data_IF_803130751642
#
_entry.id   IF_803130751642
#
_cell.length_a   1.000
_cell.length_b   1.000
_cell.length_c   1.000
_cell.angle_alpha   90.00
_cell.angle_beta   90.00
_cell.angle_gamma   90.00
#
_symmetry.space_group_name_H-M   'P 1'
#
loop_
_entity.id
_entity.type
_entity.pdbx_description
1 polymer ?
#
# COMPACT_ATOMS: atom_id res chain seq x y z
N UNK A 1 28.83 -35.70 -59.89
CA UNK A 1 28.79 -36.30 -58.59
C UNK A 1 28.39 -34.80 -57.96
N UNK A 2 27.56 -34.37 -57.91
CA UNK A 2 26.75 -33.22 -57.33
C UNK A 2 26.57 -33.16 -55.68
N UNK A 3 27.40 -32.96 -54.94
CA UNK A 3 27.19 -32.80 -53.72
C UNK A 3 26.22 -31.45 -53.01
N UNK A 4 24.98 -31.88 -52.69
CA UNK A 4 23.87 -30.95 -52.07
C UNK A 4 24.44 -30.33 -50.61
N UNK A 5 24.90 -29.65 -50.39
CA UNK A 5 25.05 -29.13 -48.70
C UNK A 5 23.50 -28.76 -48.38
N UNK A 6 22.94 -29.35 -47.10
CA UNK A 6 21.88 -29.16 -46.47
C UNK A 6 22.29 -28.26 -45.41
N UNK A 7 21.87 -26.78 -45.24
CA UNK A 7 22.34 -25.62 -44.83
C UNK A 7 20.70 -26.08 -43.53
N UNK A 8 21.20 -26.50 -42.40
CA UNK A 8 20.43 -26.86 -41.24
C UNK A 8 20.16 -24.95 -40.64
N UNK A 9 19.24 -24.29 -41.17
CA UNK A 9 18.76 -22.84 -40.37
C UNK A 9 18.28 -23.36 -39.06
N UNK A 10 18.78 -22.92 -38.01
CA UNK A 10 18.43 -23.08 -36.41
C UNK A 10 17.53 -21.86 -36.20
N UNK A 11 16.36 -21.60 -36.07
CA UNK A 11 15.75 -20.95 -35.79
C UNK A 11 15.74 -20.57 -34.54
N UNK A 12 16.61 -19.65 -33.72
CA UNK A 12 16.58 -19.48 -32.60
C UNK A 12 15.09 -18.76 -32.21
N UNK A 13 14.11 -19.11 -31.79
CA UNK A 13 13.23 -18.60 -31.12
C UNK A 13 13.65 -17.97 -29.90
N UNK A 14 13.66 -15.98 -29.81
CA UNK A 14 13.83 -15.40 -28.32
C UNK A 14 12.67 -16.17 -27.59
N UNK A 15 12.89 -16.84 -26.14
CA UNK A 15 12.56 -16.89 -25.00
C UNK A 15 12.40 -15.46 -24.29
N UNK A 16 11.53 -15.33 -24.72
CA UNK A 16 10.68 -13.81 -23.83
C UNK A 16 10.45 -14.59 -22.68
N UNK A 17 11.86 -14.52 -21.44
CA UNK A 17 11.03 -14.38 -20.22
C UNK A 17 10.07 -13.53 -19.68
N UNK A 18 9.29 -13.49 -19.66
CA UNK A 18 8.10 -12.76 -18.91
C UNK A 18 8.86 -13.11 -17.18
N UNK A 19 9.54 -11.72 -17.17
CA UNK A 19 9.69 -11.47 -15.66
C UNK A 19 8.30 -12.42 -14.67
N UNK A 20 8.89 -13.56 -13.87
CA UNK A 20 7.64 -13.39 -12.91
C UNK A 20 7.86 -12.21 -11.74
N UNK A 21 6.58 -11.54 -11.89
CA UNK A 21 6.32 -10.77 -10.37
C UNK A 21 7.59 -10.82 -9.49
N UNK A 22 8.15 -10.55 -8.77
CA UNK A 22 9.38 -10.39 -7.93
C UNK A 22 8.76 -9.71 -6.63
N UNK A 23 7.81 -10.67 -5.60
CA UNK A 23 7.96 -9.89 -4.01
C UNK A 23 8.24 -10.81 -3.27
N UNK A 24 9.03 -9.88 -2.41
CA UNK A 24 9.92 -10.46 -1.30
C UNK A 24 9.27 -10.38 -0.11
N UNK A 25 8.18 -11.18 0.17
CA UNK A 25 7.48 -11.55 1.30
C UNK A 25 7.39 -12.93 1.62
N UNK A 26 7.63 -13.67 2.37
CA UNK A 26 6.89 -14.78 3.38
C UNK A 26 5.34 -14.65 4.12
N UNK A 27 4.75 -16.12 3.71
CA UNK A 27 3.25 -16.10 3.63
C UNK A 27 3.74 -17.19 5.17
N UNK A 28 3.20 -16.65 5.82
CA UNK A 28 3.52 -17.28 7.23
C UNK A 28 1.79 -17.58 7.59
N UNK A 29 1.91 -18.72 8.92
CA UNK A 29 0.63 -18.94 9.07
C UNK A 29 0.25 -17.51 10.60
N UNK A 30 -0.95 -18.00 10.45
CA UNK A 30 -1.27 -16.70 11.30
C UNK A 30 -0.63 -17.00 12.62
N UNK A 31 -0.26 -15.54 13.23
CA UNK A 31 0.36 -15.86 14.40
C UNK A 31 -0.75 -15.79 15.60
N UNK A 32 -1.76 -15.34 15.36
CA UNK A 32 -2.85 -15.23 16.72
C UNK A 32 -4.12 -16.20 16.63
N UNK A 33 -3.89 -17.22 15.92
CA UNK A 33 -4.77 -18.37 15.94
C UNK A 33 -5.93 -18.99 16.97
N UNK A 34 -5.84 -18.08 17.99
CA UNK A 34 -6.81 -18.35 19.27
C UNK A 34 -7.26 -16.90 19.28
N UNK A 35 -7.18 -15.92 18.86
CA UNK A 35 -7.73 -14.70 18.89
C UNK A 35 -9.14 -14.77 18.12
N UNK A 36 -10.24 -14.12 18.96
CA UNK A 36 -11.78 -14.16 18.25
C UNK A 36 -12.03 -13.55 17.05
N UNK A 37 -11.32 -12.83 16.70
CA UNK A 37 -11.33 -11.81 15.64
C UNK A 37 -10.63 -12.34 14.28
N UNK A 38 -9.56 -12.89 14.47
CA UNK A 38 -8.25 -13.53 13.93
C UNK A 38 -7.93 -15.06 14.01
N UNK A 39 -8.67 -15.85 14.17
CA UNK A 39 -8.83 -17.38 14.47
C UNK A 39 -9.74 -17.54 13.27
N UNK A 40 -10.20 -17.27 12.42
CA UNK A 40 -10.78 -17.64 11.13
C UNK A 40 -9.64 -17.45 9.99
N UNK A 41 -8.75 -16.42 9.72
CA UNK A 41 -7.56 -16.35 9.02
C UNK A 41 -6.59 -17.66 9.38
N UNK A 42 -6.23 -18.07 8.34
CA UNK A 42 -4.78 -18.97 7.83
C UNK A 42 -3.41 -18.14 7.47
N UNK A 43 -3.17 -17.24 6.56
CA UNK A 43 -2.46 -16.80 6.38
C UNK A 43 -2.51 -15.65 6.68
N UNK A 44 -0.46 -15.22 6.43
CA UNK A 44 0.00 -13.71 7.50
C UNK A 44 0.69 -13.34 6.76
N UNK A 45 0.76 -11.58 6.17
CA UNK A 45 2.15 -11.50 5.68
C UNK A 45 2.05 -10.04 6.75
N UNK A 46 3.39 -9.55 6.87
CA UNK A 46 3.59 -8.29 7.99
C UNK A 46 4.51 -7.18 7.31
N UNK A 47 3.49 -6.53 6.60
CA UNK A 47 4.14 -5.61 5.62
C UNK A 47 4.58 -4.18 6.56
N UNK A 48 6.54 -4.07 6.18
CA UNK A 48 6.99 -3.11 6.14
C UNK A 48 7.61 -2.91 8.08
N UNK A 49 7.06 -4.26 8.78
CA UNK A 49 6.64 -3.90 10.34
C UNK A 49 5.52 -2.96 10.58
N UNK A 50 4.86 -2.98 9.75
CA UNK A 50 3.51 -1.53 10.42
C UNK A 50 1.76 -2.23 9.61
N UNK A 51 1.85 -2.79 8.73
CA UNK A 51 0.51 -3.00 8.43
C UNK A 51 0.62 -4.73 7.95
N UNK A 52 -0.31 -5.38 8.71
CA UNK A 52 -0.98 -6.46 8.45
C UNK A 52 -1.88 -7.19 7.57
N UNK A 53 -1.29 -7.96 6.62
CA UNK A 53 -2.25 -8.54 6.03
C UNK A 53 -2.52 -10.10 6.51
N UNK A 54 -3.94 -10.43 6.37
CA UNK A 54 -4.65 -11.63 6.81
C UNK A 54 -5.46 -12.11 5.91
N UNK A 55 -5.19 -13.72 5.77
CA UNK A 55 -6.11 -14.08 4.43
C UNK A 55 -6.48 -15.16 4.83
N UNK A 56 -7.63 -15.62 4.55
CA UNK A 56 -8.74 -16.63 4.62
C UNK A 56 -7.45 -18.09 3.57
N UNK A 57 -8.18 -19.50 4.33
CA UNK A 57 -6.79 -20.54 3.29
C UNK A 57 -7.25 -20.71 2.35
N UNK A 58 -8.43 -19.98 1.64
CA UNK A 58 -8.57 -20.23 -0.34
C UNK A 58 -8.30 -19.22 -0.78
N UNK A 59 -7.91 -18.22 -0.09
CA UNK A 59 -7.01 -17.48 -1.00
C UNK A 59 -5.53 -17.46 -1.40
N UNK A 60 -5.61 -17.45 -2.71
CA UNK A 60 -3.81 -18.23 -3.20
C UNK A 60 -3.20 -17.14 -2.73
N UNK A 61 -1.69 -17.92 -2.73
CA UNK A 61 -0.79 -17.28 -2.72
C UNK A 61 -0.40 -15.86 -3.03
N UNK A 62 -0.73 -16.29 -5.04
CA UNK A 62 -0.55 -14.76 -5.74
C UNK A 62 -1.07 -13.72 -5.00
N UNK A 63 -2.26 -13.60 -4.60
CA UNK A 63 -2.96 -12.76 -4.34
C UNK A 63 -2.70 -12.41 -2.48
N UNK A 64 -2.47 -12.97 -2.15
CA UNK A 64 -1.56 -12.32 -0.86
C UNK A 64 -0.67 -11.81 -0.85
N UNK A 65 0.06 -12.14 -1.95
CA UNK A 65 1.52 -11.27 -2.73
C UNK A 65 0.98 -10.25 -2.86
N UNK A 66 0.87 -10.08 -4.07
CA UNK A 66 -0.20 -8.91 -4.53
C UNK A 66 -0.26 -7.86 -3.55
N UNK A 67 -1.29 -8.44 -2.83
CA UNK A 67 -1.76 -7.37 -1.72
C UNK A 67 -0.59 -6.74 -0.82
N UNK A 68 0.77 -7.58 -0.82
CA UNK A 68 1.38 -6.89 0.47
C UNK A 68 2.41 -6.17 -0.46
N UNK A 69 2.44 -6.45 -1.91
CA UNK A 69 3.26 -5.39 -2.65
C UNK A 69 2.76 -4.71 -2.96
N UNK A 70 1.27 -4.04 -3.42
CA UNK A 70 0.70 -2.91 -3.33
C UNK A 70 0.66 -1.93 -2.22
N UNK A 71 0.73 -2.50 -1.23
CA UNK A 71 0.82 -1.41 0.20
C UNK A 71 1.91 -1.22 0.54
N UNK A 72 3.29 -1.97 0.10
CA UNK A 72 4.50 -1.53 0.23
C UNK A 72 4.83 -0.46 -0.56
N UNK A 73 4.48 -0.56 -1.97
CA UNK A 73 4.46 0.49 -3.06
C UNK A 73 3.92 1.80 -2.48
N UNK A 74 2.81 1.68 -1.74
CA UNK A 74 1.97 2.90 -1.36
C UNK A 74 2.48 3.13 -0.26
N UNK A 75 3.17 2.52 0.80
CA UNK A 75 3.56 2.87 2.05
C UNK A 75 5.32 3.30 1.57
N UNK A 76 5.99 2.41 0.96
CA UNK A 76 7.58 2.94 0.18
C UNK A 76 7.32 3.20 -1.01
N UNK A 77 7.56 4.45 -1.57
CA UNK A 77 7.02 4.96 -2.55
C UNK A 77 8.11 4.62 -3.69
N UNK A 78 9.33 5.01 -3.18
CA UNK A 78 10.59 4.97 -4.31
C UNK A 78 11.36 3.70 -3.35
N UNK A 79 10.53 2.51 -3.06
CA UNK A 79 10.90 0.93 -3.06
C UNK A 79 12.73 0.89 -2.75
N UNK A 80 12.85 1.88 -1.25
CA UNK A 80 14.23 1.91 -0.91
C UNK A 80 14.12 0.74 0.57
N UNK A 81 12.79 -0.07 0.66
CA UNK A 81 12.66 -0.85 1.85
C UNK A 81 12.33 -0.49 3.56
N UNK A 82 12.22 1.49 3.57
CA UNK A 82 11.88 2.18 4.15
C UNK A 82 10.65 2.47 4.25
N UNK A 83 9.62 2.39 5.08
CA UNK A 83 8.42 3.20 4.82
C UNK A 83 8.83 4.93 4.99
N UNK A 84 7.94 5.64 3.67
CA UNK A 84 8.23 7.25 3.34
C UNK A 84 8.10 7.99 4.64
N UNK A 85 7.18 8.04 5.49
CA UNK A 85 6.69 8.63 6.57
C UNK A 85 6.93 7.98 7.88
N UNK A 86 7.76 8.29 8.73
CA UNK A 86 8.28 7.22 10.10
C UNK A 86 6.76 7.82 10.69
N UNK A 87 5.70 8.83 10.78
CA UNK A 87 4.95 8.88 11.82
C UNK A 87 3.71 8.35 11.02
N UNK A 88 3.52 7.75 9.83
CA UNK A 88 3.03 6.86 9.16
C UNK A 88 3.20 5.34 9.85
N UNK A 89 4.27 5.03 9.87
CA UNK A 89 4.76 4.10 9.96
C UNK A 89 4.36 3.62 11.36
N UNK A 90 4.73 4.16 12.84
CA UNK A 90 4.27 4.43 13.84
C UNK A 90 2.71 4.39 13.88
N UNK A 91 2.10 4.75 13.86
CA UNK A 91 0.64 5.06 13.87
C UNK A 91 -0.19 4.17 13.28
N UNK A 92 0.52 3.37 12.12
CA UNK A 92 -0.10 1.80 11.76
C UNK A 92 0.20 1.10 12.77
N UNK A 93 1.22 0.76 12.70
CA UNK A 93 2.05 -0.27 13.62
C UNK A 93 1.13 -0.33 15.10
N UNK A 94 1.24 0.91 15.87
CA UNK A 94 0.62 1.51 17.03
C UNK A 94 -1.32 0.82 16.89
N UNK A 95 -1.99 1.61 16.20
CA UNK A 95 -3.23 0.66 15.85
C UNK A 95 -3.59 -0.55 15.34
N UNK A 96 -2.21 -1.08 15.11
CA UNK A 96 -2.51 -2.36 14.21
C UNK A 96 -3.11 -2.65 13.03
N UNK A 97 -2.87 -1.61 12.32
CA UNK A 97 -3.59 -1.34 11.18
C UNK A 97 -3.48 -2.73 10.01
N UNK A 98 -4.98 -3.43 9.72
CA UNK A 98 -5.26 -4.43 8.85
C UNK A 98 -5.78 -4.23 7.70
N UNK A 99 -5.26 -4.65 7.14
CA UNK A 99 -6.26 -5.34 5.54
C UNK A 99 -6.62 -7.19 5.92
N UNK A 100 -7.81 -7.35 6.39
CA UNK A 100 -8.60 -8.48 6.05
C UNK A 100 -8.87 -9.17 4.53
N UNK A 101 -8.30 -10.32 3.86
CA UNK A 101 -8.55 -10.74 2.59
C UNK A 101 -9.61 -11.98 2.89
N UNK A 102 -10.98 -11.60 2.78
CA UNK A 102 -11.86 -12.94 2.91
C UNK A 102 -12.08 -13.16 1.34
N UNK A 103 -12.95 -14.47 1.48
CA UNK A 103 -12.98 -15.51 0.10
C UNK A 103 -14.28 -14.42 -0.07
N UNK A 104 -15.29 -14.36 0.41
CA UNK A 104 -16.07 -13.08 -0.21
C UNK A 104 -17.03 -12.46 0.62
N UNK A 105 -17.82 -11.66 0.20
CA UNK A 105 -18.60 -11.14 1.24
C UNK A 105 -19.55 -11.60 1.96
N UNK A 106 -19.81 -12.76 1.99
CA UNK A 106 -20.25 -14.02 3.04
C UNK A 106 -19.97 -14.88 3.84
N UNK A 107 -18.29 -14.13 3.90
CA UNK A 107 -17.29 -14.94 4.85
C UNK A 107 -18.11 -14.93 6.15
N UNK A 108 -17.97 -16.31 6.88
CA UNK A 108 -18.73 -16.36 7.97
C UNK A 108 -17.75 -15.86 9.36
N UNK A 109 -16.58 -15.45 8.74
CA UNK A 109 -15.37 -14.43 9.81
C UNK A 109 -15.56 -12.92 10.17
N UNK A 110 -16.37 -12.55 9.18
CA UNK A 110 -16.47 -10.92 9.00
C UNK A 110 -17.03 -10.69 9.95
N UNK A 111 -18.04 -11.67 10.59
CA UNK A 111 -18.69 -10.69 11.42
C UNK A 111 -17.98 -10.81 13.07
N UNK A 112 -17.11 -11.86 12.70
CA UNK A 112 -15.90 -11.76 13.92
C UNK A 112 -15.21 -10.96 13.90
N UNK A 113 -14.23 -10.30 12.58
CA UNK A 113 -13.21 -9.06 12.91
C UNK A 113 -14.66 -8.53 13.19
N UNK A 114 -15.34 -8.18 12.77
CA UNK A 114 -16.10 -6.76 12.92
C UNK A 114 -16.52 -6.69 14.72
N UNK A 115 -16.96 -7.61 15.47
CA UNK A 115 -17.41 -7.92 17.10
C UNK A 115 -15.91 -7.89 17.56
N UNK A 116 -14.84 -8.25 17.36
CA UNK A 116 -13.00 -8.37 18.00
C UNK A 116 -12.32 -8.01 17.58
N UNK A 117 -12.13 -7.23 16.65
CA UNK A 117 -10.91 -6.60 15.70
C UNK A 117 -10.84 -5.53 16.76
N UNK A 118 -9.56 -5.07 17.68
CA UNK A 118 -9.61 -3.71 18.55
C UNK A 118 -8.49 -3.05 17.96
N UNK A 119 -8.12 -3.56 16.47
CA UNK A 119 -7.56 -3.08 15.80
C UNK A 119 -7.67 -1.67 14.65
N UNK A 120 -7.16 -1.03 13.75
CA UNK A 120 -7.93 -0.14 12.68
C UNK A 120 -7.76 -1.22 11.29
N UNK A 121 -9.47 -1.17 11.08
CA UNK A 121 -9.63 -1.35 9.89
C UNK A 121 -10.24 -0.58 9.15
N UNK A 122 -10.50 -0.30 8.05
CA UNK A 122 -11.39 0.88 7.10
C UNK A 122 -12.05 -0.20 6.35
N UNK A 123 -11.74 -1.05 5.21
CA UNK A 123 -11.71 -1.84 4.59
C UNK A 123 -11.58 -3.47 4.39
N UNK A 124 -12.03 -3.87 3.25
CA UNK A 124 -11.33 -5.28 3.05
C UNK A 124 -11.27 -5.86 1.70
N UNK A 125 -10.36 -6.67 1.66
CA UNK A 125 -10.72 -7.02 0.15
C UNK A 125 -11.31 -8.86 -0.06
N UNK A 126 -11.93 -8.69 -1.04
CA UNK A 126 -12.58 -9.89 -1.28
C UNK A 126 -11.81 -10.83 -2.30
N UNK A 127 -11.33 -11.90 -2.53
CA UNK A 127 -10.69 -12.79 -3.30
C UNK A 127 -11.03 -12.80 -4.88
N UNK A 128 -12.33 -12.49 -5.44
CA UNK A 128 -12.45 -12.08 -6.77
C UNK A 128 -12.38 -10.63 -6.89
N UNK A 129 -11.81 -9.72 -6.27
CA UNK A 129 -11.22 -8.38 -7.29
C UNK A 129 -10.35 -8.26 -6.56
N UNK A 130 -8.98 -9.41 -6.16
CA UNK A 130 -7.63 -9.20 -6.49
C UNK A 130 -7.42 -9.79 -7.92
N UNK A 131 -6.92 -9.22 -8.84
CA UNK A 131 -6.15 -9.43 -9.97
C UNK A 131 -4.56 -9.27 -9.84
N UNK A 132 -3.69 -10.27 -9.61
CA UNK A 132 -1.95 -10.10 -9.62
C UNK A 132 -1.53 -10.14 -11.15
N UNK A 133 -2.91 -10.33 -12.62
CA UNK A 133 -1.99 -9.83 -13.63
C UNK A 133 -1.95 -8.36 -14.08
N UNK A 134 -2.77 -7.80 -13.11
CA UNK A 134 -2.96 -5.89 -13.49
C UNK A 134 -2.60 -5.16 -12.06
N UNK A 135 -1.41 -5.40 -11.81
CA UNK A 135 -1.20 -4.67 -10.80
C UNK A 135 -1.13 -2.46 -11.11
N UNK A 136 -1.30 -2.20 -9.86
CA UNK A 136 -2.20 -0.51 -10.05
C UNK A 136 -2.68 -0.49 -11.14
N UNK A 137 -3.99 -1.27 -11.98
CA UNK A 137 -4.67 -0.89 -12.17
C UNK A 137 -6.07 -0.57 -11.97
N UNK A 138 -6.68 0.04 -12.23
CA UNK A 138 -8.16 0.35 -11.74
C UNK A 138 -9.18 -0.58 -12.76
N UNK A 139 -10.41 -1.14 -12.40
CA UNK A 139 -11.12 -2.37 -12.72
C UNK A 139 -11.32 -3.48 -12.25
N UNK A 140 -10.52 -4.38 -12.65
CA UNK A 140 -10.97 -6.24 -11.83
C UNK A 140 -10.02 -6.14 -10.77
N UNK A 141 -9.40 -4.97 -10.55
CA UNK A 141 -9.09 -5.17 -9.27
C UNK A 141 -8.51 -4.34 -8.32
N UNK A 142 -9.18 -4.55 -7.06
CA UNK A 142 -9.08 -2.75 -5.68
C UNK A 142 -8.60 -2.96 -5.06
N UNK A 143 -7.29 -4.18 -5.07
CA UNK A 143 -6.51 -4.05 -3.97
C UNK A 143 -5.57 -2.58 -4.12
N UNK A 144 -5.39 -1.71 -4.71
CA UNK A 144 -5.12 -0.06 -4.66
C UNK A 144 -5.93 0.68 -3.13
N UNK A 145 -7.33 0.33 -4.38
CA UNK A 145 -8.34 1.59 -3.62
C UNK A 145 -8.46 1.11 -1.69
N UNK A 146 -8.92 -0.36 -1.72
CA UNK A 146 -9.37 -1.13 -0.62
C UNK A 146 -8.01 -0.90 0.69
N UNK A 147 -6.45 -0.84 0.30
CA UNK A 147 -5.17 -0.63 0.80
C UNK A 147 -5.25 0.92 1.13
N UNK A 148 -5.44 1.65 0.29
CA UNK A 148 -5.08 3.05 0.05
C UNK A 148 -6.50 3.67 1.57
N UNK A 149 -7.32 3.44 1.02
CA UNK A 149 -8.89 3.64 2.06
C UNK A 149 -8.18 3.17 3.71
N UNK A 150 -7.45 1.87 3.68
CA UNK A 150 -6.88 1.71 5.23
C UNK A 150 -6.00 2.75 5.73
N UNK A 151 -5.02 2.41 4.79
CA UNK A 151 -3.60 3.69 4.95
C UNK A 151 -4.07 4.93 5.48
N UNK A 152 -4.86 5.89 4.39
CA UNK A 152 -5.44 6.75 5.04
C UNK A 152 -6.49 7.00 5.90
N UNK A 153 -7.10 6.33 6.33
CA UNK A 153 -7.93 6.35 7.37
C UNK A 153 -7.29 6.09 8.86
N UNK A 154 -6.61 4.94 8.73
CA UNK A 154 -5.91 4.66 9.95
C UNK A 154 -4.33 5.03 10.47
N UNK A 155 -4.19 6.15 8.74
CA UNK A 155 -2.35 6.76 8.90
C UNK A 155 -2.84 8.33 9.17
N UNK A 156 -2.90 9.05 7.31
CA UNK A 156 -3.02 10.00 7.34
C UNK A 156 -4.20 10.60 8.02
N UNK A 157 -5.45 10.69 8.01
CA UNK A 157 -6.47 11.02 8.73
C UNK A 157 -6.45 11.39 9.75
N UNK A 158 -5.36 10.20 10.86
CA UNK A 158 -5.21 10.70 12.10
C UNK A 158 -3.92 11.77 12.47
N UNK A 159 -2.97 11.52 11.73
CA UNK A 159 -1.93 12.47 12.01
C UNK A 159 -1.83 13.88 11.53
N UNK A 160 -2.55 14.01 10.43
CA UNK A 160 -2.95 15.28 9.32
C UNK A 160 -3.94 15.70 9.86
N UNK A 161 -5.37 15.82 10.88
CA UNK A 161 -6.15 16.11 11.11
C UNK A 161 -7.13 17.63 10.11
N UNK A 162 -5.30 18.14 10.07
CA UNK A 162 -5.85 19.98 9.80
C UNK A 162 -6.22 19.80 8.29
N UNK A 163 -5.09 18.37 7.38
CA UNK A 163 -5.41 18.50 6.02
C UNK A 163 -5.87 17.71 5.71
N UNK A 164 -6.65 16.37 6.40
CA UNK A 164 -7.33 14.96 5.71
C UNK A 164 -8.01 14.79 6.71
N UNK A 165 -9.26 15.43 7.97
CA UNK A 165 -10.19 15.37 8.85
C UNK A 165 -11.54 14.90 7.86
N UNK A 166 -11.71 13.67 8.04
CA UNK A 166 -13.36 13.19 6.83
C UNK A 166 -14.30 14.46 7.72
N UNK A 167 -14.66 14.72 8.87
CA UNK A 167 -15.57 15.60 8.96
C UNK A 167 -15.55 16.96 8.63
N UNK A 168 -17.25 17.27 7.89
CA UNK A 168 -17.58 18.47 7.42
C UNK A 168 -16.75 19.85 8.21
N UNK A 169 -16.14 20.33 7.71
CA UNK A 169 -15.67 21.82 7.61
C UNK A 169 -14.37 21.74 8.46
N UNK A 170 -13.90 20.66 8.90
CA UNK A 170 -13.04 19.98 9.75
C UNK A 170 -11.30 19.98 9.19
N UNK A 171 -10.99 20.39 7.80
CA UNK A 171 -9.68 20.17 6.73
C UNK A 171 -9.91 20.47 5.83
N UNK A 172 -8.90 21.32 5.00
CA UNK A 172 -8.15 20.99 3.68
C UNK A 172 -8.99 20.34 2.74
N UNK A 173 -9.25 19.30 3.28
CA UNK A 173 -9.46 17.99 2.17
C UNK A 173 -11.40 18.10 2.34
N UNK A 174 -11.43 18.35 2.99
CA UNK A 174 -13.33 18.61 3.69
C UNK A 174 -14.06 19.69 2.73
N UNK A 175 -13.37 20.96 2.61
CA UNK A 175 -13.69 22.01 1.97
C UNK A 175 -13.04 22.07 0.67
N UNK A 176 -12.20 20.63 -0.26
CA UNK A 176 -11.49 20.83 -1.59
C UNK A 176 -13.05 19.93 -2.09
N UNK A 177 -13.23 19.31 -1.23
CA UNK A 177 -14.66 18.14 -1.32
C UNK A 177 -15.60 18.69 -1.75
N UNK A 178 -16.21 19.58 -0.83
CA UNK A 178 -17.63 20.15 -1.24
C UNK A 178 -17.65 21.40 -2.42
N UNK A 179 -16.35 21.49 -3.09
CA UNK A 179 -16.35 22.31 -3.72
C UNK A 179 -15.95 21.59 -4.79
N UNK A 180 -15.69 20.37 -4.96
CA UNK A 180 -15.96 19.45 -6.00
C UNK A 180 -17.24 18.90 -5.92
N UNK A 181 -17.73 18.70 -5.29
CA UNK A 181 -19.18 18.47 -5.59
C UNK A 181 -19.97 19.48 -5.54
N UNK A 182 -19.72 20.49 -5.62
CA UNK A 182 -20.73 21.83 -5.63
C UNK A 182 -21.29 21.99 -4.75
N UNK A 183 -20.92 21.63 -3.25
CA UNK A 183 -21.84 22.26 -2.54
C UNK A 183 -21.32 21.06 -1.33
N UNK A 184 -21.72 21.12 -0.18
CA UNK A 184 -22.09 20.79 1.08
C UNK A 184 -23.08 19.46 1.10
N UNK A 185 -22.98 18.47 1.20
CA UNK A 185 -23.92 17.69 0.80
C UNK A 185 -23.16 16.28 2.16
N UNK A 186 -24.37 16.04 2.98
CA UNK A 186 -24.04 15.09 4.49
C UNK A 186 -24.48 13.76 4.02
N UNK A 187 -24.92 13.53 2.74
CA UNK A 187 -25.04 12.17 2.26
C UNK A 187 -25.21 12.16 0.63
N UNK A 188 -25.07 11.45 -0.07
CA UNK A 188 -25.30 11.41 -1.68
C UNK A 188 -26.73 12.26 -1.69
N UNK A 189 -26.54 13.29 -2.37
CA UNK A 189 -27.79 14.59 -3.29
C UNK A 189 -28.73 13.50 -4.38
N UNK A 190 -29.82 13.31 -4.31
CA UNK A 190 -30.40 13.05 -5.62
C UNK A 190 -30.06 13.28 -7.09
N UNK A 191 -29.24 14.40 -6.97
CA UNK A 191 -28.33 15.16 -7.98
C UNK A 191 -27.38 16.26 -7.43
N UNK A 192 -26.00 16.07 -8.30
CA UNK A 192 -25.00 16.97 -7.77
C UNK A 192 -25.69 18.25 -8.84
N UNK A 193 -24.70 19.28 -8.85
CA UNK A 193 -24.32 20.59 -9.67
C UNK A 193 -23.99 19.95 -10.66
N UNK A 194 -24.07 20.94 -12.15
CA UNK A 194 -23.98 20.51 -13.44
C UNK A 194 -22.22 20.71 -13.42
N UNK A 195 -21.79 21.58 -12.75
CA UNK A 195 -20.33 22.05 -12.53
C UNK A 195 -19.39 20.74 -11.47
N UNK A 196 -19.90 20.41 -10.36
CA UNK A 196 -18.77 19.49 -9.73
C UNK A 196 -18.38 18.19 -10.88
N UNK A 197 -17.44 17.84 -10.45
CA UNK A 197 -16.78 16.91 -10.78
C UNK A 197 -16.67 15.24 -9.83
N UNK A 198 -16.84 15.71 -8.93
CA UNK A 198 -16.88 14.08 -8.03
C UNK A 198 -18.17 13.81 -7.99
N UNK A 199 -18.97 13.00 -8.00
CA UNK A 199 -20.21 12.61 -7.69
C UNK A 199 -20.61 11.53 -7.23
N UNK A 200 -20.11 11.01 -6.56
CA UNK A 200 -20.11 9.29 -5.42
C UNK A 200 -21.60 9.68 -5.64
N UNK A 201 -21.90 8.41 -5.97
CA UNK A 201 -23.11 7.59 -6.46
C UNK A 201 -24.20 5.95 -5.28
N UNK A 202 -22.85 5.66 -4.33
CA UNK A 202 -23.52 4.67 -3.17
C UNK A 202 -24.29 5.78 -2.16
N UNK A 203 -25.46 5.74 -2.62
CA UNK A 203 -26.51 6.07 -1.44
C UNK A 203 -26.39 5.91 0.12
N UNK A 204 -25.35 4.54 -0.05
CA UNK A 204 -25.27 4.51 2.11
C UNK A 204 -24.58 5.07 2.65
N UNK A 205 -23.62 5.85 1.61
CA UNK A 205 -22.43 6.86 2.25
C UNK A 205 -23.09 7.77 2.74
N UNK A 206 -22.15 8.11 4.17
CA UNK A 206 -21.99 9.37 4.75
C UNK A 206 -21.28 10.41 3.96
N UNK A 207 -21.21 11.65 5.29
CA UNK A 207 -19.62 12.19 4.77
C UNK A 207 -18.58 11.92 4.55
N UNK A 208 -17.99 11.25 6.02
CA UNK A 208 -16.89 10.81 6.34
C UNK A 208 -16.50 9.32 4.81
N UNK A 209 -17.29 8.69 4.74
CA UNK A 209 -17.37 7.77 3.36
C UNK A 209 -17.39 8.60 2.14
N UNK A 210 -17.51 9.29 1.78
CA UNK A 210 -17.64 10.71 0.51
C UNK A 210 -16.13 10.98 1.05
N UNK A 211 -15.64 10.84 2.22
CA UNK A 211 -14.28 12.13 2.17
C UNK A 211 -13.17 11.03 1.63
N UNK A 212 -13.59 9.90 2.74
CA UNK A 212 -12.23 9.24 2.12
C UNK A 212 -12.26 8.21 0.97
N UNK A 213 -13.12 8.36 0.11
CA UNK A 213 -13.33 8.16 -1.52
C UNK A 213 -12.86 9.44 -2.22
N UNK A 214 -13.01 10.46 -1.86
CA UNK A 214 -12.48 11.70 -3.11
C UNK A 214 -11.03 11.53 -2.64
N UNK A 215 -10.69 11.28 -1.42
CA UNK A 215 -9.38 11.14 -1.23
C UNK A 215 -8.30 10.10 -2.34
N UNK A 216 -9.18 9.30 -2.06
CA UNK A 216 -8.76 8.03 -3.18
C UNK A 216 -8.81 8.19 -4.48
N UNK A 217 -9.47 8.91 -5.06
CA UNK A 217 -10.12 9.45 -6.84
C UNK A 217 -8.61 10.40 -6.62
N UNK A 218 -8.09 10.73 -6.04
CA UNK A 218 -7.78 12.34 -5.92
C UNK A 218 -6.54 11.44 -6.26
N UNK A 219 -5.66 10.13 -5.40
CA UNK A 219 -4.44 10.10 -5.10
C UNK A 219 -4.52 9.43 -6.81
N UNK A 220 -5.46 7.86 -6.94
CA UNK A 220 -5.10 7.71 -8.22
C UNK A 220 -4.98 8.20 -9.37
N UNK A 221 -5.58 9.29 -9.52
CA UNK A 221 -5.65 10.40 -10.71
C UNK A 221 -4.32 10.95 -10.40
N UNK A 222 -3.89 11.39 -9.88
CA UNK A 222 -2.11 11.75 -9.78
C UNK A 222 -1.56 10.97 -9.78
N UNK A 223 -1.48 9.79 -9.71
CA UNK A 223 -0.80 8.56 -9.85
C UNK A 223 -0.60 8.21 -11.44
N UNK A 224 -2.13 8.76 -12.26
CA UNK A 224 -2.56 8.57 -13.51
C UNK A 224 -2.65 6.63 -13.85
N UNK A 225 -3.20 6.24 -12.99
CA UNK A 225 -4.30 5.11 -12.79
C UNK A 225 -4.88 4.90 -13.43
N UNK A 226 -6.00 6.29 -13.42
CA UNK A 226 -6.97 6.19 -14.53
C UNK A 226 -7.13 6.72 -16.21
N UNK A 227 -5.64 7.38 -16.54
CA UNK A 227 -5.27 7.64 -17.66
C UNK A 227 -5.51 6.55 -18.78
N UNK A 228 -6.75 6.14 -18.99
CA UNK A 228 -7.03 4.98 -19.96
C UNK A 228 -8.80 5.44 -20.04
N UNK A 229 -8.77 5.38 -21.55
CA UNK A 229 -9.96 5.87 -21.92
C UNK A 229 -11.07 5.00 -21.72
N UNK A 230 -11.00 3.56 -21.39
CA UNK A 230 -12.05 2.96 -20.84
C UNK A 230 -12.16 2.47 -19.81
N UNK A 231 -11.22 2.52 -18.82
CA UNK A 231 -11.35 3.10 -17.13
C UNK A 231 -12.13 4.81 -17.05
N UNK A 232 -11.85 5.65 -17.66
CA UNK A 232 -11.89 6.79 -17.44
C UNK A 232 -13.78 7.02 -17.48
N UNK A 233 -14.40 6.44 -18.79
CA UNK A 233 -15.71 6.50 -19.09
C UNK A 233 -16.27 5.14 -18.42
N UNK A 234 -15.66 4.31 -17.87
CA UNK A 234 -16.39 3.68 -16.49
C UNK A 234 -16.67 4.25 -15.33
N UNK A 235 -15.75 5.66 -15.13
CA UNK A 235 -16.19 5.55 -13.76
C UNK A 235 -17.01 7.31 -13.70
N UNK A 236 -17.16 7.88 -15.12
CA UNK A 236 -17.70 9.03 -14.89
C UNK A 236 -18.65 9.40 -14.69
N UNK A 237 -19.57 8.67 -14.22
CA UNK A 237 -20.37 8.80 -12.82
C UNK A 237 -20.52 9.13 -11.66
N UNK A 238 -19.70 8.67 -11.45
CA UNK A 238 -18.09 9.19 -9.97
C UNK A 238 -17.14 10.49 -9.73
N UNK A 239 -16.23 10.06 -10.90
CA UNK A 239 -15.12 10.89 -11.33
C UNK A 239 -14.89 11.59 -12.20
N UNK A 240 -14.75 12.52 -12.59
CA UNK A 240 -14.05 13.39 -14.04
C UNK A 240 -12.62 13.67 -14.31
N UNK A 241 -11.73 13.70 -12.87
CA UNK A 241 -10.65 14.15 -13.46
C UNK A 241 -9.92 12.84 -13.36
N UNK A 242 -9.69 11.94 -14.47
CA UNK A 242 -8.87 11.08 -14.65
C UNK A 242 -7.57 11.21 -15.22
N UNK A 243 -6.91 12.39 -15.83
CA UNK A 243 -5.69 12.46 -15.84
C UNK A 243 -5.07 13.13 -14.79
N UNK A 244 -3.41 12.58 -14.56
CA UNK A 244 -2.92 13.72 -13.89
C UNK A 244 -2.88 15.49 -14.36
N UNK A 245 -3.20 15.75 -15.51
CA UNK A 245 -2.92 17.34 -15.73
C UNK A 245 -4.23 17.63 -15.75
N UNK A 246 -5.25 17.13 -16.01
CA UNK A 246 -6.90 17.51 -15.62
C UNK A 246 -7.09 17.73 -14.31
N UNK A 247 -6.75 16.76 -13.04
CA UNK A 247 -6.71 16.79 -12.04
C UNK A 247 -5.81 18.14 -11.12
N UNK A 248 -4.87 18.25 -11.50
CA UNK A 248 -3.68 19.48 -11.64
C UNK A 248 -4.52 20.80 -11.72
N UNK A 249 -4.80 20.72 -12.63
CA UNK A 249 -5.69 22.10 -13.55
C UNK A 249 -6.94 22.30 -12.69
N UNK A 250 -8.22 21.35 -12.81
CA UNK A 250 -9.15 21.58 -12.08
C UNK A 250 -9.06 21.46 -10.22
N UNK A 251 -8.77 20.62 -9.85
CA UNK A 251 -8.79 20.74 -8.25
C UNK A 251 -7.45 21.06 -7.50
N UNK A 252 -7.55 22.53 -7.84
CA UNK A 252 -6.13 22.77 -7.25
C UNK A 252 -5.83 22.74 -5.74
N UNK A 253 -7.00 22.92 -4.68
CA UNK A 253 -7.32 22.81 -3.19
C UNK A 253 -6.35 21.29 -3.18
N UNK A 254 -7.07 20.03 -3.74
CA UNK A 254 -7.06 18.40 -3.62
C UNK A 254 -5.35 18.21 -3.84
N UNK A 255 -5.09 18.73 -5.40
CA UNK A 255 -3.76 18.60 -5.92
C UNK A 255 -2.91 19.20 -4.73
N UNK A 256 -2.93 20.14 -4.25
CA UNK A 256 -1.93 20.66 -3.66
C UNK A 256 -1.55 20.19 -1.82
N UNK A 257 -2.73 19.58 -1.70
CA UNK A 257 -2.20 18.06 -1.10
C UNK A 257 -1.69 16.96 -0.95
N UNK A 258 -2.04 16.55 -2.02
CA UNK A 258 -1.18 15.43 -2.73
C UNK A 258 0.09 15.24 -2.88
N UNK A 259 0.75 16.68 -3.66
CA UNK A 259 2.08 17.48 -3.91
C UNK A 259 2.72 17.21 -2.73
N UNK A 260 2.10 17.59 -1.46
CA UNK A 260 2.43 18.62 -0.94
C UNK A 260 3.71 17.14 0.06
N UNK A 261 4.88 17.85 0.21
CA UNK A 261 6.23 16.40 0.99
C UNK A 261 5.95 16.19 2.03
N UNK A 262 5.46 17.17 2.54
CA UNK A 262 4.90 17.15 4.56
C UNK A 262 4.28 15.99 4.78
N UNK A 263 3.20 15.62 3.74
CA UNK A 263 1.91 14.53 3.68
C UNK A 263 2.67 13.20 3.13
N UNK A 264 3.73 12.97 2.72
CA UNK A 264 4.38 11.54 1.95
C UNK A 264 3.42 10.69 1.32
N UNK A 265 2.00 11.06 0.55
CA UNK A 265 1.29 10.91 -0.16
C UNK A 265 2.04 10.60 -1.35
N UNK A 266 1.51 8.47 -1.48
CA UNK A 266 2.04 7.96 -2.44
C UNK A 266 1.98 8.78 -3.75
N UNK A 267 3.12 9.06 -5.06
CA UNK A 267 3.32 9.26 -5.97
C UNK A 267 3.22 8.70 -7.70
N UNK A 268 3.77 7.57 -7.14
CA UNK A 268 3.54 6.99 -8.02
C UNK A 268 2.63 5.55 -8.04
N UNK A 269 2.63 5.26 -9.39
CA UNK A 269 1.29 3.68 -9.07
C UNK A 269 2.15 2.71 -8.97
N UNK A 270 1.75 1.45 -7.93
CA UNK A 270 1.72 0.57 -7.90
C UNK A 270 2.25 -0.18 -8.80
N UNK A 271 3.19 -1.22 -9.22
CA UNK A 271 3.52 -2.05 -10.61
C UNK A 271 3.56 -3.36 -9.45
N UNK A 272 3.08 -3.98 -8.57
CA UNK A 272 2.93 -5.28 -8.12
C UNK A 272 4.07 -6.07 -8.22
N UNK A 273 5.04 -4.84 -8.13
CA UNK A 273 6.70 -5.57 -7.81
C UNK A 273 6.88 -5.28 -6.62
N UNK A 274 7.32 -5.62 -5.50
CA UNK A 274 7.80 -5.01 -4.60
C UNK A 274 9.02 -6.38 -3.85
N UNK A 275 10.05 -5.89 -3.72
CA UNK A 275 11.66 -6.42 -3.61
C UNK A 275 12.94 -5.64 -3.46
N UNK A 276 12.51 -4.59 -2.51
CA UNK A 276 13.66 -3.73 -2.50
C UNK A 276 15.19 -4.35 -2.37
N UNK A 277 15.75 -3.83 -3.05
CA UNK A 277 17.28 -4.66 -3.14
C UNK A 277 17.65 -4.77 -1.99
N UNK A 278 18.00 -5.83 -1.16
CA UNK A 278 18.00 -6.48 0.14
C UNK A 278 19.16 -5.50 0.93
N UNK A 279 18.56 -4.97 1.79
CA UNK A 279 19.11 -4.01 2.54
C UNK A 279 20.27 -4.77 3.00
N UNK A 280 21.32 -3.46 2.58
CA UNK A 280 22.14 -4.16 2.50
C UNK A 280 22.74 -4.98 3.93
N UNK A 281 23.49 -5.84 4.16
CA UNK A 281 23.48 -6.83 5.34
C UNK A 281 24.05 -5.73 6.37
N UNK A 282 23.65 -5.26 7.19
CA UNK A 282 24.28 -3.69 7.79
C UNK A 282 23.85 -2.76 8.07
N UNK A 283 23.08 -2.75 7.04
CA UNK A 283 21.95 -0.91 6.77
C UNK A 283 21.06 -1.26 7.78
N UNK A 284 20.99 -0.81 8.65
CA UNK A 284 20.47 -0.06 10.26
C UNK A 284 19.32 0.92 9.84
N UNK A 285 19.36 1.61 9.06
CA UNK A 285 18.96 3.12 8.84
C UNK A 285 18.50 3.18 7.48
N UNK A 286 18.64 1.96 6.84
CA UNK A 286 17.83 1.93 5.75
C UNK A 286 18.06 3.43 4.20
N UNK A 287 19.50 3.64 4.42
CA UNK A 287 19.74 4.97 3.72
C UNK A 287 20.62 4.38 2.57
N UNK A 288 20.81 2.83 2.39
CA UNK A 288 21.32 2.15 0.90
C UNK A 288 22.92 2.43 1.58
N UNK A 289 23.56 2.82 2.40
CA UNK A 289 24.84 2.56 3.00
C UNK A 289 25.34 1.85 4.14
N UNK A 290 26.29 0.91 4.05
CA UNK A 290 26.79 0.41 4.96
C UNK A 290 27.56 1.33 5.75
N UNK A 291 27.28 2.40 6.61
CA UNK A 291 28.45 2.94 7.29
C UNK A 291 28.16 2.68 8.89
N UNK A 292 29.35 4.13 9.70
CA UNK A 292 29.25 4.38 11.03
C UNK A 292 27.63 4.60 12.08
N UNK A 293 27.15 5.21 10.84
CA UNK A 293 25.45 5.87 11.11
C UNK A 293 24.62 4.39 11.65
N UNK A 294 25.12 3.50 11.32
CA UNK A 294 24.19 1.69 11.47
C UNK A 294 25.01 1.11 12.71
N UNK A 295 26.00 1.65 12.89
CA UNK A 295 27.10 1.03 14.15
C UNK A 295 26.53 1.81 15.24
N UNK A 296 25.83 3.19 15.25
CA UNK A 296 25.71 4.04 16.34
C UNK A 296 24.12 3.46 16.30
N UNK A 297 23.67 2.96 15.60
CA UNK A 297 22.01 2.45 15.53
C UNK A 297 22.30 0.96 16.69
N UNK A 298 23.16 -0.06 15.85
CA UNK A 298 23.19 -1.24 17.05
C UNK A 298 23.76 -1.49 17.99
N UNK A 299 24.31 -0.30 18.20
CA UNK A 299 24.89 -0.16 19.63
C UNK A 299 24.20 0.73 20.60
N UNK A 300 23.19 1.50 20.33
CA UNK A 300 22.49 2.23 20.78
C UNK A 300 21.02 0.77 21.40
N UNK A 301 20.89 0.12 20.54
CA UNK A 301 19.88 -0.81 20.63
C UNK A 301 20.65 -2.04 21.43
N UNK A 302 21.75 -2.03 21.73
CA UNK A 302 22.79 -3.44 22.66
C UNK A 302 22.44 -2.64 23.73
N UNK A 303 22.87 -0.97 23.65
CA UNK A 303 22.38 -0.80 25.17
C UNK A 303 21.41 -0.54 26.06
N UNK A 304 20.55 0.16 25.39
CA UNK A 304 18.73 0.26 25.42
C UNK A 304 17.69 -0.35 25.30
N UNK A 305 17.47 -1.32 24.34
CA UNK A 305 17.14 -2.46 24.13
C UNK A 305 15.40 -1.66 23.15
N UNK A 306 15.69 -0.30 22.69
CA UNK A 306 14.88 0.70 21.98
C UNK A 306 14.98 -0.03 20.24
N UNK A 307 13.67 -0.59 19.98
CA UNK A 307 13.90 -0.68 18.86
C UNK A 307 13.72 -1.74 18.55
N UNK A 308 13.02 -2.38 16.86
CA UNK A 308 13.24 -3.86 16.23
C UNK A 308 13.91 -3.42 15.37
N UNK A 309 15.36 -4.32 15.29
CA UNK A 309 15.79 -3.89 14.36
C UNK A 309 16.47 -5.29 13.72
N UNK A 310 16.78 -5.53 12.70
CA UNK A 310 17.63 -6.61 12.58
C UNK A 310 18.93 -7.11 12.28
N UNK A 311 19.40 -6.65 13.51
CA UNK A 311 20.50 -6.59 14.10
C UNK A 311 21.50 -7.46 13.96
N UNK A 312 20.42 -8.98 14.26
CA UNK A 312 21.82 -10.11 14.36
C UNK A 312 22.27 -10.15 12.62
N UNK A 313 23.57 -10.10 12.59
CA UNK A 313 24.14 -9.83 11.31
C UNK A 313 25.36 -10.92 11.13
N UNK A 314 25.07 -11.91 12.39
CA UNK A 314 25.94 -13.12 12.63
C UNK A 314 25.04 -14.38 12.81
N UNK A 315 23.72 -14.02 12.65
CA UNK A 315 22.78 -14.97 13.06
C UNK A 315 22.73 -16.47 13.75
N UNK A 316 23.17 -15.87 14.90
CA UNK A 316 23.65 -16.77 16.40
C UNK A 316 22.15 -16.43 17.17
N UNK A 317 21.49 -15.82 16.78
CA UNK A 317 19.86 -15.64 17.73
C UNK A 317 20.29 -14.49 18.62
N UNK A 318 20.88 -13.51 18.31
CA UNK A 318 21.52 -12.15 19.54
C UNK A 318 21.79 -11.69 19.16
N UNK A 319 21.20 -10.36 19.40
CA UNK A 319 22.16 -9.02 18.82
C UNK A 319 22.65 -8.48 19.98
N UNK A 320 24.24 -8.38 19.67
CA UNK A 320 25.15 -8.06 20.55
C UNK A 320 26.50 -7.84 20.06
N UNK A 321 27.50 -7.53 21.16
CA UNK A 321 28.74 -6.95 20.55
C UNK A 321 29.18 -7.61 18.88
N UNK A 322 28.95 -8.76 19.02
CA UNK A 322 29.85 -9.61 18.12
C UNK A 322 28.94 -9.04 16.46
N UNK A 323 28.16 -8.66 16.30
CA UNK A 323 27.07 -7.97 15.06
C UNK A 323 27.73 -6.58 15.20
N UNK A 324 28.18 -5.86 15.47
CA UNK A 324 29.08 -5.04 15.76
C UNK A 324 30.28 -5.27 14.63
N UNK A 325 31.32 -6.39 15.24
CA UNK A 325 32.42 -6.74 14.55
C UNK A 325 32.06 -6.66 13.47
N UNK A 326 30.97 -7.62 12.58
CA UNK A 326 30.25 -8.16 11.40
C UNK A 326 30.21 -6.77 10.51
N UNK A 327 29.32 -5.53 11.27
CA UNK A 327 28.93 -4.51 10.55
C UNK A 327 30.37 -3.73 10.21
N UNK A 328 31.43 -3.37 10.87
CA UNK A 328 32.56 -3.16 11.06
C UNK A 328 32.92 -3.97 9.63
N UNK A 329 33.45 -4.87 9.60
CA UNK A 329 34.02 -5.96 8.67
C UNK A 329 33.09 -5.84 7.46
N UNK A 330 31.96 -5.37 7.33
CA UNK A 330 31.13 -4.89 5.87
C UNK A 330 31.78 -3.57 5.72
N UNK A 331 32.21 -2.42 6.42
CA UNK A 331 32.43 -1.53 5.94
C UNK A 331 33.65 -1.45 5.36
N UNK A 332 34.73 -2.18 6.33
CA UNK A 332 35.84 -2.12 6.04
C UNK A 332 35.79 -3.03 4.79
N UNK A 333 34.98 -3.85 4.04
CA UNK A 333 35.61 -4.78 2.71
C UNK A 333 36.00 -5.64 2.97
N UNK A 334 36.23 -6.28 4.10
CA UNK A 334 37.27 -7.56 4.92
C UNK A 334 36.32 -9.28 4.67
#
# INVERSE_FOLDING_TARGET
MIRYLTIIMMYFLPFILVAENEVCYDILPNPHPNDPALSGFSKYIHVLNCFHIYGESQISDSKMLHAAAVASELLDNNEDGVVDDPIIENTLRNSQAMMPIFTSEWSSIMDDVEDYYDGCISAALFRNEIDPTQPGHWGDDATVEEILHTINHCGHVEIYPSAFSLQPNSSQMSDAMDIARGGQFLSVPNQYPEEAWYHYDDWTCDYECMAIEYMYWAIVSNMGILDDPQTCNGIDNEWELCTPELFASTDLAMYALIINPQYKLPLNAPDGNYCPADSLQGDLNGDGYVNIQDIIILVNYILFGDGDINGDLNEDEGVNILDIVVIVQLILGS
#
